data_IF_408989603746
#
_entry.id   IF_408989603746
#
_cell.length_a   1.000
_cell.length_b   1.000
_cell.length_c   1.000
_cell.angle_alpha   90.00
_cell.angle_beta   90.00
_cell.angle_gamma   90.00
#
_symmetry.space_group_name_H-M   'P 1'
#
loop_
_entity.id
_entity.type
_entity.pdbx_description
1 polymer ?
#
# COMPACT_ATOMS: atom_id res chain seq x y z
N UNK A 1 2.35 4.81 -20.16
CA UNK A 1 1.77 3.58 -19.48
C UNK A 1 0.74 4.32 -18.05
N UNK A 2 -0.11 4.10 -18.32
CA UNK A 2 -1.00 4.09 -17.07
C UNK A 2 -0.19 3.59 -15.78
N UNK A 3 0.00 3.91 -14.59
CA UNK A 3 0.61 2.86 -13.69
C UNK A 3 -0.51 2.73 -12.49
N UNK A 4 -1.21 1.62 -13.13
CA UNK A 4 -2.69 0.83 -12.62
C UNK A 4 -2.30 0.90 -10.44
N UNK A 5 -3.43 1.78 -9.85
CA UNK A 5 -3.09 1.79 -8.72
C UNK A 5 -3.67 0.95 -7.99
N UNK A 6 -2.97 -0.51 -8.52
CA UNK A 6 -2.91 -1.99 -8.09
C UNK A 6 -1.74 -2.37 -7.48
N UNK A 7 -0.98 -2.68 -5.98
CA UNK A 7 -0.09 -3.10 -5.34
C UNK A 7 -0.34 -4.73 -5.63
N UNK A 8 0.40 -5.53 -6.09
CA UNK A 8 0.84 -7.05 -5.90
C UNK A 8 2.06 -7.35 -5.78
N UNK A 9 2.11 -7.53 -4.13
CA UNK A 9 3.13 -8.21 -4.04
C UNK A 9 3.43 -9.77 -4.41
N UNK A 10 4.12 -9.67 -4.96
CA UNK A 10 4.61 -11.09 -5.49
C UNK A 10 5.51 -11.98 -4.74
N UNK A 11 5.92 -13.00 -4.62
CA UNK A 11 6.76 -14.15 -4.36
C UNK A 11 8.58 -13.66 -4.94
N UNK A 12 9.67 -13.27 -4.39
CA UNK A 12 10.77 -13.69 -5.37
C UNK A 12 10.81 -14.95 -5.49
N UNK A 13 11.78 -14.66 -6.50
CA UNK A 13 12.37 -15.82 -7.87
C UNK A 13 12.03 -17.22 -7.17
N UNK A 14 11.36 -17.96 -7.32
CA UNK A 14 10.63 -19.27 -6.39
C UNK A 14 11.70 -20.38 -6.92
N UNK A 15 13.43 -20.48 -7.48
CA UNK A 15 14.05 -21.21 -7.74
C UNK A 15 14.69 -22.09 -6.84
N UNK A 16 14.45 -21.56 -5.74
CA UNK A 16 15.06 -22.36 -4.28
C UNK A 16 14.02 -22.51 -3.59
N UNK A 17 12.90 -22.44 -4.20
CA UNK A 17 11.62 -23.11 -3.35
C UNK A 17 11.04 -24.25 -4.92
N UNK A 18 12.12 -25.19 -5.28
CA UNK A 18 11.79 -25.79 -6.22
C UNK A 18 11.10 -27.46 -5.54
N UNK A 19 9.57 -27.65 -5.29
CA UNK A 19 8.45 -27.85 -4.84
C UNK A 19 7.75 -27.63 -4.41
N UNK A 20 6.63 -26.71 -4.97
CA UNK A 20 5.42 -26.85 -4.54
C UNK A 20 4.81 -26.81 -2.46
N UNK A 21 5.34 -25.26 -1.99
CA UNK A 21 5.13 -25.18 -0.72
C UNK A 21 4.06 -23.58 -1.54
N UNK A 22 2.74 -23.70 -1.65
CA UNK A 22 1.76 -22.50 -1.66
C UNK A 22 1.72 -22.04 -0.39
N UNK A 23 1.92 -20.61 -0.38
CA UNK A 23 1.65 -19.78 0.69
C UNK A 23 0.20 -19.84 0.58
N UNK A 24 -0.93 -19.93 1.42
CA UNK A 24 -2.46 -19.93 1.01
C UNK A 24 -3.00 -18.73 0.97
N UNK A 25 -4.10 -18.36 0.36
CA UNK A 25 -5.20 -17.42 0.70
C UNK A 25 -5.19 -16.92 1.80
N UNK A 26 -5.14 -17.29 2.74
CA UNK A 26 -5.39 -16.55 4.00
C UNK A 26 -4.09 -16.21 4.55
N UNK A 27 -2.65 -16.91 4.79
CA UNK A 27 -1.48 -16.46 4.68
C UNK A 27 -1.10 -14.94 4.20
N UNK A 28 -1.81 -15.45 2.68
CA UNK A 28 -1.34 -13.45 1.46
C UNK A 28 -2.43 -12.79 2.12
N UNK A 29 -3.42 -13.03 2.78
CA UNK A 29 -4.72 -11.91 3.49
C UNK A 29 -3.83 -11.29 4.30
N UNK A 30 -3.09 -11.93 5.39
CA UNK A 30 -2.15 -11.24 6.66
C UNK A 30 -1.63 -10.52 5.89
N UNK A 31 -0.76 -10.90 4.96
CA UNK A 31 -0.04 -9.86 4.32
C UNK A 31 -0.50 -8.73 3.53
N UNK A 32 -1.59 -8.54 3.04
CA UNK A 32 -2.19 -7.63 2.58
C UNK A 32 -2.59 -6.82 3.49
N UNK A 33 -2.91 -7.24 4.53
CA UNK A 33 -3.58 -6.17 5.21
C UNK A 33 -2.45 -5.35 5.85
N UNK A 34 -1.64 -6.27 6.48
CA UNK A 34 -0.39 -5.87 6.89
C UNK A 34 -0.01 -4.44 6.54
N UNK A 35 -0.12 -4.51 4.61
CA UNK A 35 0.65 -3.78 3.78
C UNK A 35 -0.47 -2.43 4.19
N UNK A 36 -1.70 -2.64 4.03
CA UNK A 36 -2.78 -1.94 4.15
C UNK A 36 -2.77 -1.23 5.21
N UNK A 37 -2.41 -1.68 6.69
CA UNK A 37 -1.77 -0.74 7.42
C UNK A 37 -1.01 -0.09 7.79
N UNK A 38 0.26 -0.60 6.96
CA UNK A 38 1.85 0.34 7.13
C UNK A 38 1.33 1.34 5.78
N UNK A 39 0.36 0.98 4.73
CA UNK A 39 -0.04 2.44 4.12
C UNK A 39 -0.74 3.63 4.87
N UNK A 40 -1.87 3.23 5.74
CA UNK A 40 -2.39 4.04 6.54
C UNK A 40 -1.87 5.22 7.48
N UNK A 41 -0.65 4.08 7.96
CA UNK A 41 -0.25 5.06 9.24
C UNK A 41 0.93 5.98 8.55
N UNK A 42 1.63 5.43 7.42
CA UNK A 42 2.11 6.60 6.37
C UNK A 42 1.50 8.08 5.92
N UNK A 43 -0.07 7.48 5.41
CA UNK A 43 -0.65 8.78 5.17
C UNK A 43 -1.25 9.93 6.06
N UNK A 44 -1.74 9.27 7.32
CA UNK A 44 -1.98 9.79 8.13
C UNK A 44 -0.73 10.71 8.99
N UNK A 45 0.64 10.20 8.95
CA UNK A 45 1.78 10.96 9.22
C UNK A 45 1.96 11.76 8.00
N UNK A 46 1.39 12.00 7.08
CA UNK A 46 1.23 12.57 5.66
C UNK A 46 2.62 12.46 4.62
N UNK A 47 3.25 11.39 4.59
CA UNK A 47 4.30 10.63 4.31
C UNK A 47 4.16 9.91 3.02
N UNK A 48 5.19 9.88 1.98
CA UNK A 48 5.13 9.31 0.81
C UNK A 48 5.63 7.62 0.48
N UNK A 49 5.64 6.84 -0.65
CA UNK A 49 5.95 6.09 -0.51
C UNK A 49 7.69 5.40 -0.55
N UNK A 50 8.41 6.71 -0.19
CA UNK A 50 9.95 7.03 0.10
C UNK A 50 9.85 7.09 1.41
N UNK A 51 9.13 7.63 1.99
CA UNK A 51 8.78 8.24 3.48
C UNK A 51 8.88 9.80 3.61
N UNK A 52 8.79 10.57 2.83
CA UNK A 52 9.48 12.13 2.37
C UNK A 52 7.85 12.05 2.96
N UNK A 53 7.84 13.34 3.45
CA UNK A 53 6.42 14.31 3.59
C UNK A 53 6.32 14.50 2.27
N UNK A 54 4.94 14.61 2.51
CA UNK A 54 3.97 15.66 1.13
C UNK A 54 4.45 16.62 0.87
N UNK A 55 4.46 17.23 0.11
CA UNK A 55 4.33 18.64 -0.95
C UNK A 55 3.61 19.17 0.09
N UNK A 56 3.64 20.43 0.84
CA UNK A 56 3.06 21.36 2.05
C UNK A 56 1.30 21.72 0.96
N UNK A 57 0.41 22.29 1.26
CA UNK A 57 -0.89 22.86 0.84
C UNK A 57 -0.22 24.38 0.06
N UNK A 58 -0.89 24.76 -0.82
CA UNK A 58 -0.48 26.17 -1.85
C UNK A 58 -1.36 26.81 -0.65
N UNK A 59 -1.28 28.31 -0.83
CA UNK A 59 -1.45 29.75 0.19
C UNK A 59 -3.34 29.34 0.25
N UNK A 60 -3.41 29.08 -0.89
CA UNK A 60 -5.35 29.59 -0.43
C UNK A 60 -5.73 27.89 -0.23
N UNK A 61 -5.39 26.84 -0.47
CA UNK A 61 -5.39 25.23 0.42
C UNK A 61 -5.44 26.22 1.68
N UNK A 62 -4.09 26.40 2.38
CA UNK A 62 -4.06 26.52 3.92
C UNK A 62 -5.07 27.46 4.57
N UNK A 63 -5.52 28.76 3.08
CA UNK A 63 -6.70 29.51 3.95
C UNK A 63 -7.64 28.72 4.06
N UNK A 64 -8.15 28.13 3.45
CA UNK A 64 -9.71 27.25 3.24
C UNK A 64 -9.43 25.96 4.20
N UNK A 65 -8.53 25.54 4.16
CA UNK A 65 -8.51 24.60 5.65
C UNK A 65 -8.57 25.47 7.00
N UNK A 66 -7.84 26.72 6.80
CA UNK A 66 -8.31 27.32 8.09
C UNK A 66 -9.60 27.77 8.42
N UNK A 67 -10.53 28.15 7.57
CA UNK A 67 -11.84 28.62 7.53
C UNK A 67 -12.62 26.61 7.84
N UNK A 68 -12.08 25.79 7.56
CA UNK A 68 -13.19 24.63 7.99
C UNK A 68 -12.29 24.01 9.36
N UNK A 69 -11.76 24.79 10.01
CA UNK A 69 -10.94 24.77 11.64
C UNK A 69 -10.49 23.29 11.04
N UNK A 70 -9.72 22.51 9.82
CA UNK A 70 -8.83 21.83 9.81
C UNK A 70 -7.51 21.88 10.03
N UNK A 71 -6.41 21.21 10.31
CA UNK A 71 -4.87 21.65 10.39
C UNK A 71 -4.72 21.74 9.09
N UNK A 72 -4.09 23.34 8.48
CA UNK A 72 -3.45 23.01 7.32
C UNK A 72 -1.63 23.14 7.01
N UNK A 73 -0.99 22.73 8.18
CA UNK A 73 -0.03 22.37 8.06
C UNK A 73 0.44 20.91 7.86
N UNK A 74 -0.72 19.89 8.27
CA UNK A 74 -0.49 18.65 7.88
C UNK A 74 -1.31 17.96 6.45
N UNK A 75 -0.31 17.73 5.48
CA UNK A 75 -0.59 17.57 4.55
C UNK A 75 -1.33 15.57 4.01
N UNK A 76 -2.27 15.67 4.78
CA UNK A 76 -2.73 14.12 5.10
C UNK A 76 -3.75 13.54 3.63
N UNK A 77 -4.18 12.30 3.75
CA UNK A 77 -5.31 11.91 2.39
C UNK A 77 -6.58 11.83 3.86
N UNK A 78 -6.80 12.32 4.62
CA UNK A 78 -7.68 12.18 5.13
C UNK A 78 -8.79 13.45 5.03
N UNK A 79 -8.35 14.19 4.20
CA UNK A 79 -9.65 15.78 4.30
C UNK A 79 -11.03 15.05 4.09
N UNK A 80 -11.56 13.81 2.89
CA UNK A 80 -12.34 13.17 3.64
C UNK A 80 -12.51 12.09 3.82
N UNK A 81 -11.72 11.18 3.92
CA UNK A 81 -10.93 9.57 4.40
C UNK A 81 -11.10 8.87 2.91
N UNK A 82 -12.90 9.71 2.57
CA UNK A 82 -12.77 8.77 1.14
C UNK A 82 -11.30 7.90 0.24
N UNK A 83 -10.31 8.77 -0.16
CA UNK A 83 -9.25 7.84 -0.33
C UNK A 83 -8.92 6.71 0.44
N UNK A 84 -8.66 7.05 1.66
CA UNK A 84 -8.35 5.76 2.63
C UNK A 84 -9.41 4.53 2.41
N UNK A 85 -10.97 4.94 2.70
CA UNK A 85 -12.12 4.01 2.85
C UNK A 85 -12.06 3.19 1.36
N UNK A 86 -11.48 3.87 0.18
CA UNK A 86 -11.17 2.80 -1.02
C UNK A 86 -10.20 1.84 -1.16
N UNK A 87 -9.12 2.00 -0.30
CA UNK A 87 -8.62 1.14 -0.43
C UNK A 87 -9.19 -0.51 0.34
N UNK A 88 -8.71 -1.45 -0.56
CA UNK A 88 -9.51 -2.47 -0.44
C UNK A 88 -8.23 -3.65 -0.37
N UNK A 89 -8.20 -4.75 0.50
CA UNK A 89 -7.15 -5.89 0.75
C UNK A 89 -7.85 -7.18 -0.32
N UNK A 90 -7.01 -7.48 -0.54
CA UNK A 90 -7.00 -9.75 -1.28
C UNK A 90 -6.29 -9.96 -1.34
N UNK A 91 -6.44 -11.57 -1.76
CA UNK A 91 -5.46 -12.19 -1.66
C UNK A 91 -6.00 -13.23 -2.66
N UNK A 92 -4.15 -14.30 -2.84
CA UNK A 92 -4.47 -15.02 -3.80
C UNK A 92 -3.63 -16.00 -3.30
N UNK A 93 -3.50 -17.46 -3.53
CA UNK A 93 -2.38 -18.21 -3.27
C UNK A 93 -1.11 -17.38 -4.10
N UNK A 94 0.26 -17.71 -3.20
CA UNK A 94 1.76 -16.98 -3.78
C UNK A 94 1.42 -15.22 -3.81
N UNK A 95 0.13 -14.36 -3.86
CA UNK A 95 0.22 -13.03 -3.73
C UNK A 95 -0.76 -12.18 -2.61
N UNK A 96 -0.35 -10.81 -1.99
CA UNK A 96 -1.12 -10.09 -1.91
C UNK A 96 -1.36 -9.11 -2.18
N UNK A 97 -2.32 -8.69 -2.48
CA UNK A 97 -3.01 -7.75 -3.39
C UNK A 97 -4.18 -6.07 -2.06
N UNK A 98 -3.69 -4.98 -2.57
CA UNK A 98 -4.11 -3.89 -1.98
C UNK A 98 -4.39 -3.11 -3.33
N UNK A 99 -5.47 -2.73 -3.50
CA UNK A 99 -6.33 -1.91 -4.74
C UNK A 99 -7.24 -1.18 -4.14
N UNK A 100 -7.54 0.22 -5.10
CA UNK A 100 -8.40 1.19 -4.78
C UNK A 100 -9.41 0.87 -5.94
N UNK A 101 -10.75 0.10 -4.37
CA UNK A 101 -12.06 -0.48 -5.18
C UNK A 101 -13.03 0.68 -5.76
N UNK A 102 -12.95 1.79 -5.72
CA UNK A 102 -13.76 2.67 -6.53
C UNK A 102 -12.77 3.69 -7.81
N UNK A 103 -13.59 3.40 -8.40
CA UNK A 103 -12.68 3.92 -10.29
C UNK A 103 -12.57 5.38 -10.54
N UNK A 104 -13.73 6.26 -9.52
CA UNK A 104 -13.26 7.39 -9.37
C UNK A 104 -12.35 8.26 -8.48
N UNK A 105 -12.14 6.95 -7.35
CA UNK A 105 -10.76 7.25 -6.61
C UNK A 105 -9.73 7.09 -7.03
N UNK A 106 -9.56 6.09 -8.18
CA UNK A 106 -8.59 5.27 -8.84
C UNK A 106 -7.72 6.26 -9.61
N UNK A 107 -8.81 7.22 -10.54
CA UNK A 107 -8.52 8.23 -10.88
C UNK A 107 -7.85 9.44 -10.50
N UNK A 108 -8.46 9.75 -9.30
CA UNK A 108 -7.54 10.76 -8.25
C UNK A 108 -6.16 10.20 -8.32
N UNK A 109 -6.25 8.44 -7.49
CA UNK A 109 -5.13 8.24 -7.17
C UNK A 109 -3.86 8.52 -8.32
N UNK A 110 -3.90 8.07 -9.64
CA UNK A 110 -3.27 8.37 -10.40
C UNK A 110 -2.70 9.74 -11.10
N UNK A 111 -3.76 10.37 -10.86
CA UNK A 111 -3.47 11.42 -11.26
C UNK A 111 -2.54 12.49 -10.02
N UNK A 112 -2.48 12.26 -8.77
CA UNK A 112 -1.69 12.60 -7.60
C UNK A 112 -0.40 11.71 -8.06
N UNK A 113 -0.05 10.38 -8.13
CA UNK A 113 0.92 9.59 -8.75
C UNK A 113 1.97 10.09 -9.59
N UNK A 114 1.04 10.69 -10.78
CA UNK A 114 2.17 10.97 -11.69
C UNK A 114 2.27 12.82 -11.75
N UNK A 115 1.42 13.44 -10.60
CA UNK A 115 1.21 14.82 -11.20
C UNK A 115 0.60 15.64 -12.16
N UNK A 116 -0.63 15.14 -12.57
CA UNK A 116 -1.18 15.60 -13.89
C UNK A 116 -2.31 16.75 -13.25
N UNK A 117 -2.47 18.10 -13.35
CA UNK A 117 -3.16 18.78 -12.84
C UNK A 117 -3.51 18.97 -11.31
N UNK A 118 -2.77 17.98 -10.57
CA UNK A 118 -2.68 18.17 -8.89
C UNK A 118 -1.22 18.21 -8.67
N UNK A 119 -1.03 18.23 -7.13
CA UNK A 119 0.97 18.13 -6.96
C UNK A 119 0.74 16.51 -6.85
N UNK A 120 2.01 16.11 -7.22
CA UNK A 120 2.68 14.56 -7.08
C UNK A 120 2.80 14.30 -6.02
N UNK A 121 2.17 13.34 -5.47
CA UNK A 121 2.24 12.90 -4.35
C UNK A 121 2.30 10.96 -4.67
N UNK A 122 3.68 10.93 -4.57
CA UNK A 122 3.84 9.38 -4.16
C UNK A 122 3.27 8.19 -2.88
N UNK A 123 2.10 8.16 -3.45
CA UNK A 123 1.11 7.93 -1.89
C UNK A 123 0.78 6.54 -1.32
N UNK A 124 0.13 6.29 -2.39
CA UNK A 124 -0.18 4.86 -3.28
C UNK A 124 1.06 3.58 -3.74
N UNK A 125 1.26 2.94 -2.54
CA UNK A 125 2.28 2.13 -2.34
C UNK A 125 2.88 1.57 -1.41
N UNK A 126 3.74 0.60 -1.41
CA UNK A 126 4.30 0.02 -0.04
C UNK A 126 6.17 0.72 -0.28
N UNK A 127 6.26 0.82 1.07
CA UNK A 127 7.46 1.25 1.10
C UNK A 127 8.60 0.43 1.30
N UNK A 128 10.02 0.73 0.63
CA UNK A 128 10.59 -0.71 -0.02
C UNK A 128 11.20 -1.47 1.88
N UNK A 129 10.78 -0.73 3.10
CA UNK A 129 11.09 -1.38 4.38
C UNK A 129 9.93 -2.15 4.71
N UNK A 130 8.50 -1.91 3.71
CA UNK A 130 7.08 -2.99 3.88
C UNK A 130 7.72 -4.14 3.42
N UNK A 131 8.00 -3.64 2.32
CA UNK A 131 8.03 -4.72 0.94
C UNK A 131 9.28 -6.21 1.64
N UNK A 132 10.56 -5.61 2.20
CA UNK A 132 11.27 -6.10 2.94
C UNK A 132 11.12 -7.00 3.88
N UNK A 133 9.93 -6.58 4.89
CA UNK A 133 9.81 -7.23 6.36
C UNK A 133 8.37 -8.49 5.53
N UNK A 134 7.26 -7.96 4.98
CA UNK A 134 6.02 -9.01 3.88
C UNK A 134 7.25 -10.39 3.13
N UNK A 135 8.34 -10.10 2.59
CA UNK A 135 8.82 -10.96 1.85
C UNK A 135 9.30 -11.72 2.83
N UNK A 136 10.22 -11.62 3.83
CA UNK A 136 10.31 -12.11 4.94
C UNK A 136 9.61 -13.04 5.77
N UNK A 137 8.74 -12.17 6.13
CA UNK A 137 7.83 -13.20 7.07
C UNK A 137 6.69 -14.33 6.10
N UNK A 138 6.89 -14.25 4.51
CA UNK A 138 6.46 -14.96 4.04
C UNK A 138 7.31 -15.68 3.87
N UNK A 139 8.68 -15.77 3.71
CA UNK A 139 9.82 -17.04 3.58
C UNK A 139 9.84 -17.61 4.98
N UNK A 140 9.29 -17.09 5.95
CA UNK A 140 9.10 -17.51 7.39
C UNK A 140 8.40 -18.97 7.02
N UNK A 141 6.94 -18.75 6.22
CA UNK A 141 5.80 -19.35 6.32
C UNK A 141 6.16 -20.33 5.59
N UNK A 142 6.74 -20.32 4.31
CA UNK A 142 7.20 -21.53 3.50
C UNK A 142 8.03 -22.37 4.38
N UNK A 143 8.94 -21.83 5.34
CA UNK A 143 10.18 -22.63 5.72
C UNK A 143 9.44 -23.64 6.61
N UNK A 144 8.17 -23.39 7.41
CA UNK A 144 7.30 -24.21 8.13
C UNK A 144 6.49 -24.87 7.57
N UNK A 145 6.07 -24.87 6.35
CA UNK A 145 5.66 -25.41 5.07
C UNK A 145 5.94 -26.56 4.85
N UNK A 146 7.59 -26.48 4.65
CA UNK A 146 8.37 -27.45 3.95
C UNK A 146 8.80 -28.19 5.20
N UNK A 147 9.17 -27.66 6.32
CA UNK A 147 9.28 -28.64 7.56
C UNK A 147 8.09 -29.42 7.99
N UNK A 148 6.69 -28.81 7.86
CA UNK A 148 5.75 -30.07 8.01
C UNK A 148 5.44 -30.75 6.82
N UNK A 149 6.12 -30.32 5.95
CA UNK A 149 6.04 -31.65 4.65
C UNK A 149 6.68 -32.47 4.66
N UNK A 150 7.92 -32.44 5.41
CA UNK A 150 9.23 -33.28 5.19
C UNK A 150 8.84 -34.32 6.66
N UNK A 151 8.37 -33.96 7.43
CA UNK A 151 7.54 -34.71 8.59
C UNK A 151 7.12 -35.68 8.53
N UNK A 152 6.24 -35.55 7.53
CA UNK A 152 5.09 -36.72 7.01
C UNK A 152 6.02 -37.40 6.16
#
# INVERSE_FOLDING_TARGET
MSIDAKIAIKLPNMDVYKKAVDVTQPEMLKSALFIRQEMLKRLETGRDIFLKPFKPYAKSTKEYKKEMRKNPNIVNMEDSGQMINSLRTNAKVNRSIVDIANAQRRKIADKHMEGRGVPKRAWFGSSQKTVKKVIADIRKIMDQHIRRANAK
#
